data_IF_684059893535
#
_entry.id   IF_684059893535
#
_cell.length_a   1.000
_cell.length_b   1.000
_cell.length_c   1.000
_cell.angle_alpha   90.00
_cell.angle_beta   90.00
_cell.angle_gamma   90.00
#
_symmetry.space_group_name_H-M   'P 1'
#
loop_
_entity.id
_entity.type
_entity.pdbx_description
1 polymer ?
#
# COMPACT_ATOMS: atom_id res chain seq x y z
N UNK A 1 -7.72 12.58 -3.23
CA UNK A 1 -7.80 14.11 -2.85
C UNK A 1 -6.58 14.81 -2.08
N UNK A 2 -6.24 16.03 -2.42
CA UNK A 2 -4.50 16.41 -2.20
C UNK A 2 -4.36 16.97 -0.70
N UNK A 3 -3.98 16.18 0.19
CA UNK A 3 -3.33 16.33 1.43
C UNK A 3 -1.88 16.70 1.44
N UNK A 4 -1.18 17.61 2.39
CA UNK A 4 0.39 17.80 2.43
C UNK A 4 0.70 17.02 4.46
N UNK A 5 1.68 16.32 3.66
CA UNK A 5 2.84 15.67 5.34
C UNK A 5 3.81 16.07 5.35
N UNK A 6 4.32 15.92 6.91
CA UNK A 6 5.99 16.63 7.24
C UNK A 6 6.61 15.26 6.99
N UNK A 7 6.95 14.12 6.15
CA UNK A 7 7.50 12.96 6.78
C UNK A 7 8.59 12.52 6.07
N UNK A 8 9.09 13.94 5.28
CA UNK A 8 10.75 13.34 4.30
C UNK A 8 11.63 14.01 5.11
N UNK A 9 13.17 13.28 4.87
CA UNK A 9 13.90 13.66 6.20
C UNK A 9 14.29 14.74 6.77
N UNK A 10 14.74 14.90 7.18
CA UNK A 10 14.70 16.49 8.29
C UNK A 10 13.06 17.23 8.05
N UNK A 11 11.98 16.65 8.13
CA UNK A 11 10.57 17.15 7.93
C UNK A 11 10.21 18.23 7.07
N UNK A 12 11.18 17.39 5.71
CA UNK A 12 10.17 18.27 4.82
C UNK A 12 9.09 17.99 4.52
N UNK A 13 8.49 18.91 3.52
CA UNK A 13 7.19 18.53 3.20
C UNK A 13 6.91 18.09 2.04
N UNK A 14 6.13 17.14 1.52
CA UNK A 14 5.09 15.94 0.50
C UNK A 14 4.01 16.54 0.66
N UNK A 15 3.17 16.65 -0.95
CA UNK A 15 1.98 16.45 -1.32
C UNK A 15 1.76 14.86 -1.45
N UNK A 16 0.35 14.26 -0.90
CA UNK A 16 -0.10 13.39 -0.90
C UNK A 16 -1.49 13.06 -1.73
N UNK A 17 -1.64 12.77 -2.80
CA UNK A 17 -2.83 12.38 -3.21
C UNK A 17 -3.58 10.94 -2.87
N UNK A 18 -4.64 10.79 -2.22
CA UNK A 18 -5.01 9.51 -1.97
C UNK A 18 -5.59 8.69 -3.40
N UNK A 19 -5.34 7.98 -3.33
CA UNK A 19 -5.55 6.82 -4.79
C UNK A 19 -6.57 6.95 -4.80
N UNK A 20 -7.53 7.02 -6.27
CA UNK A 20 -8.94 7.13 -5.84
C UNK A 20 -9.36 5.90 -7.40
N UNK A 21 -10.32 5.25 -7.46
CA UNK A 21 -11.36 4.20 -7.93
C UNK A 21 -11.10 3.12 -8.34
N UNK A 22 -10.47 2.64 -6.61
CA UNK A 22 -10.47 0.84 -6.60
C UNK A 22 -11.10 0.72 -5.07
N UNK A 23 -11.41 -0.44 -5.28
CA UNK A 23 -12.15 -0.38 -3.23
C UNK A 23 -11.27 -1.78 -3.30
N UNK A 24 -10.19 -2.48 -3.19
CA UNK A 24 -9.53 -3.40 -2.95
C UNK A 24 -8.18 -3.61 -3.67
N UNK A 25 -6.91 -3.46 -3.13
CA UNK A 25 -5.65 -4.77 -3.60
C UNK A 25 -5.81 -6.01 -2.89
N UNK A 26 -5.54 -6.92 -3.80
CA UNK A 26 -5.51 -8.12 -3.57
C UNK A 26 -4.06 -8.81 -3.72
N UNK A 27 -3.36 -9.23 -3.40
CA UNK A 27 -1.99 -10.10 -3.33
C UNK A 27 -2.14 -11.92 -3.36
N UNK A 28 -2.04 -13.01 -4.19
CA UNK A 28 -2.13 -14.10 -3.65
C UNK A 28 -4.01 -14.47 -3.64
N UNK A 29 -4.58 -13.95 -3.59
CA UNK A 29 -5.88 -14.12 -3.30
C UNK A 29 -6.18 -13.26 -1.72
N UNK A 30 -5.17 -12.68 -1.29
CA UNK A 30 -5.71 -12.21 0.23
C UNK A 30 -5.58 -10.85 -0.22
N UNK A 31 -6.79 -10.01 0.49
CA UNK A 31 -6.67 -8.72 0.58
C UNK A 31 -5.69 -8.05 1.46
N UNK A 32 -4.67 -6.57 0.79
CA UNK A 32 -3.45 -5.88 1.45
C UNK A 32 -4.12 -4.51 1.78
N UNK A 33 -5.58 -4.69 0.97
CA UNK A 33 -5.93 -3.15 1.35
C UNK A 33 -7.39 -2.79 1.10
N UNK A 34 -8.88 -2.46 1.36
CA UNK A 34 -9.95 -1.85 1.28
C UNK A 34 -10.41 -1.11 1.74
N UNK A 35 -11.69 -0.69 1.42
CA UNK A 35 -11.88 0.44 2.08
C UNK A 35 -10.96 1.87 2.50
N UNK A 36 -10.06 2.02 2.30
CA UNK A 36 -8.85 3.12 1.98
C UNK A 36 -8.24 2.48 3.85
N UNK A 37 -8.43 1.23 3.65
CA UNK A 37 -7.51 0.90 4.96
C UNK A 37 -7.16 -0.27 4.61
N UNK A 38 -5.44 -0.65 5.42
CA UNK A 38 -5.04 -1.65 5.45
C UNK A 38 -5.22 -2.67 6.26
N UNK A 39 -5.67 -4.28 5.44
CA UNK A 39 -6.02 -5.21 5.81
C UNK A 39 -4.90 -6.32 6.70
N UNK A 40 -3.50 -5.92 6.79
CA UNK A 40 -2.67 -6.59 7.02
C UNK A 40 -1.83 -5.56 7.82
N UNK A 41 -1.34 -5.62 8.89
CA UNK A 41 -0.68 -5.28 9.92
C UNK A 41 0.99 -5.10 9.84
N UNK A 42 1.76 -4.45 10.38
CA UNK A 42 3.40 -4.51 10.48
C UNK A 42 3.69 -6.07 11.68
N UNK A 43 4.80 -6.83 11.16
CA UNK A 43 4.73 -8.06 11.58
C UNK A 43 4.08 -9.21 10.84
N UNK A 44 3.01 -9.72 10.43
CA UNK A 44 2.23 -10.03 10.09
C UNK A 44 2.91 -11.00 8.39
N UNK A 45 2.92 -12.15 8.30
CA UNK A 45 3.04 -12.99 7.14
C UNK A 45 2.32 -11.89 6.17
N UNK A 46 3.06 -11.70 4.92
CA UNK A 46 2.83 -10.45 3.77
C UNK A 46 2.60 -11.51 2.81
N UNK A 47 1.93 -11.85 1.86
CA UNK A 47 1.28 -12.98 1.27
C UNK A 47 2.14 -13.01 -0.32
N UNK A 48 2.89 -11.82 -0.56
CA UNK A 48 3.71 -11.70 -1.37
C UNK A 48 4.57 -12.83 -1.69
N UNK A 49 5.09 -13.15 -3.16
CA UNK A 49 5.85 -13.98 -3.48
C UNK A 49 7.08 -13.62 -4.11
N UNK A 50 8.25 -13.77 -4.27
CA UNK A 50 9.10 -13.57 -5.51
C UNK A 50 9.00 -14.04 -6.67
N UNK A 51 8.52 -13.60 -7.67
CA UNK A 51 8.83 -14.19 -9.33
C UNK A 51 10.11 -14.50 -9.64
N UNK A 52 10.33 -15.37 -10.39
CA UNK A 52 11.53 -15.71 -11.21
C UNK A 52 11.15 -15.92 -12.08
N UNK A 53 11.78 -14.63 -13.47
CA UNK A 53 11.44 -15.22 -14.70
C UNK A 53 9.49 -15.39 -14.93
N UNK A 54 8.87 -14.92 -13.88
CA UNK A 54 7.25 -14.64 -14.46
C UNK A 54 6.58 -15.68 -14.22
N UNK A 55 7.41 -16.61 -13.25
CA UNK A 55 6.97 -18.08 -12.92
C UNK A 55 6.38 -17.77 -11.35
N UNK A 56 5.24 -17.68 -11.23
CA UNK A 56 4.56 -17.78 -9.33
C UNK A 56 4.13 -19.20 -8.88
#
# INVERSE_FOLDING_TARGET
GLRRVYDFPGGADRLVEDAEGFKAVIVNGIPIRRDDADTVKSGDDLPGQVLRGGQA
#
